data_IF_665003089529
#
_entry.id   IF_665003089529
#
_cell.length_a   1.000
_cell.length_b   1.000
_cell.length_c   1.000
_cell.angle_alpha   90.00
_cell.angle_beta   90.00
_cell.angle_gamma   90.00
#
_symmetry.space_group_name_H-M   'P 1'
#
loop_
_entity.id
_entity.type
_entity.pdbx_description
1 polymer ?
#
# COMPACT_ATOMS: atom_id res chain seq x y z
N UNK A 1 -26.75 7.76 3.95
CA UNK A 1 -25.59 8.10 3.24
C UNK A 1 -24.44 7.46 3.67
N UNK A 2 -23.23 6.66 2.79
CA UNK A 2 -22.26 5.81 3.52
C UNK A 2 -21.48 6.79 4.35
N UNK A 3 -20.71 6.41 5.67
CA UNK A 3 -19.71 6.79 6.31
C UNK A 3 -18.45 7.05 5.24
N UNK A 4 -17.77 8.51 5.65
CA UNK A 4 -16.66 8.43 5.07
C UNK A 4 -15.63 8.64 5.89
N UNK A 5 -14.36 8.99 5.15
CA UNK A 5 -12.83 9.02 6.29
C UNK A 5 -12.93 10.56 6.00
N UNK A 6 -13.11 11.43 5.52
CA UNK A 6 -13.72 12.39 5.11
C UNK A 6 -14.24 12.89 5.92
N UNK A 7 -16.10 12.32 6.45
CA UNK A 7 -16.64 12.94 7.55
C UNK A 7 -15.91 12.26 9.14
N UNK A 8 -15.02 11.38 8.99
CA UNK A 8 -13.93 11.00 10.25
C UNK A 8 -13.29 12.14 10.65
N UNK A 9 -12.81 12.85 9.91
CA UNK A 9 -11.34 13.85 9.76
C UNK A 9 -11.98 15.22 9.66
N UNK A 10 -13.58 15.39 9.61
CA UNK A 10 -14.32 16.22 9.86
C UNK A 10 -14.83 16.83 11.38
N UNK A 11 -14.93 15.37 11.56
CA UNK A 11 -15.79 15.44 13.07
C UNK A 11 -14.98 15.11 14.41
N UNK A 12 -14.18 14.40 14.19
CA UNK A 12 -12.79 14.58 14.82
C UNK A 12 -11.49 14.91 15.30
N UNK A 13 -11.14 15.47 13.80
CA UNK A 13 -10.10 16.45 13.63
C UNK A 13 -9.27 17.26 14.20
N UNK A 14 -10.33 18.72 14.53
CA UNK A 14 -10.52 19.50 15.61
C UNK A 14 -9.64 18.61 16.79
N UNK A 15 -10.54 17.73 17.58
CA UNK A 15 -9.69 17.41 18.62
C UNK A 15 -8.82 16.77 18.93
N UNK A 16 -8.15 15.78 17.94
CA UNK A 16 -6.91 15.40 17.41
C UNK A 16 -5.70 16.72 16.96
N UNK A 17 -6.21 17.29 16.59
CA UNK A 17 -5.58 18.45 16.18
C UNK A 17 -5.31 19.26 17.26
N UNK A 18 -5.69 19.54 18.41
CA UNK A 18 -5.63 20.40 19.62
C UNK A 18 -4.32 19.68 20.08
N UNK A 19 -4.25 18.33 19.70
CA UNK A 19 -3.47 17.60 21.07
C UNK A 19 -2.20 17.18 19.79
N UNK A 20 -2.20 17.38 18.82
CA UNK A 20 -0.95 16.78 18.48
C UNK A 20 -0.96 17.38 16.72
N UNK A 21 0.50 18.05 16.25
CA UNK A 21 1.02 18.09 15.00
C UNK A 21 0.22 17.21 14.09
N UNK A 22 0.74 17.97 12.86
CA UNK A 22 0.98 17.41 11.94
C UNK A 22 2.20 17.73 10.78
N UNK A 23 2.91 16.53 10.48
CA UNK A 23 3.87 16.20 9.29
C UNK A 23 3.03 17.04 7.85
N UNK A 24 4.48 17.82 7.30
CA UNK A 24 3.80 18.08 6.13
C UNK A 24 2.95 17.16 5.01
N UNK A 25 3.60 15.51 5.18
CA UNK A 25 2.61 15.05 4.32
C UNK A 25 1.55 14.10 4.53
N UNK A 26 1.27 14.40 6.33
CA UNK A 26 0.01 14.71 6.67
C UNK A 26 -0.87 15.40 6.81
N UNK A 27 -0.73 16.58 6.68
CA UNK A 27 -1.43 18.06 6.21
C UNK A 27 -1.95 18.09 4.74
N UNK A 28 -0.97 17.50 4.28
CA UNK A 28 -1.49 17.10 2.30
C UNK A 28 -2.13 16.43 2.12
N UNK A 29 -2.02 15.18 3.16
CA UNK A 29 -2.81 13.58 3.04
C UNK A 29 -4.39 14.47 3.31
N UNK A 30 -5.01 14.87 4.26
CA UNK A 30 -6.06 15.81 5.01
C UNK A 30 -6.52 16.35 4.19
N UNK A 31 -5.91 17.73 4.21
CA UNK A 31 -6.48 18.89 2.74
C UNK A 31 -7.26 18.17 1.72
N UNK A 32 -6.12 16.95 1.14
CA UNK A 32 -6.67 16.66 -0.02
C UNK A 32 -7.92 15.48 -0.44
N UNK A 33 -7.86 14.53 1.03
CA UNK A 33 -8.91 13.62 1.41
C UNK A 33 -10.54 14.98 1.17
N UNK A 34 -10.26 15.19 2.56
CA UNK A 34 -11.14 16.47 2.91
C UNK A 34 -12.30 17.44 2.24
N UNK A 35 -11.42 17.91 1.06
CA UNK A 35 -12.08 18.70 -0.19
C UNK A 35 -12.22 18.04 -1.04
N UNK A 36 -11.85 16.22 -1.37
CA UNK A 36 -12.26 15.18 -2.28
C UNK A 36 -13.57 15.34 -2.68
N UNK A 37 -13.66 15.68 -4.55
CA UNK A 37 -15.50 15.66 -4.48
C UNK A 37 -16.39 17.03 -4.05
N UNK A 38 -15.59 17.74 -3.40
CA UNK A 38 -16.20 19.40 -3.10
C UNK A 38 -16.09 20.18 -3.52
N UNK A 39 -17.02 21.38 -3.79
CA UNK A 39 -16.65 22.78 -4.28
C UNK A 39 -15.34 22.94 -3.90
N UNK A 40 -14.27 22.91 -2.87
CA UNK A 40 -13.46 23.06 -2.53
C UNK A 40 -12.05 23.25 -3.78
N UNK A 41 -12.55 22.26 -4.40
CA UNK A 41 -11.27 21.55 -5.34
C UNK A 41 -11.97 22.17 -7.15
N UNK A 42 -12.66 23.00 -7.05
CA UNK A 42 -13.56 23.62 -7.99
C UNK A 42 -14.59 21.88 -9.07
N UNK A 43 -14.46 22.23 -10.05
CA UNK A 43 -16.00 21.10 -10.51
C UNK A 43 -16.84 21.75 -12.08
N UNK A 44 -17.48 21.01 -12.57
CA UNK A 44 -18.15 21.35 -13.58
C UNK A 44 -19.66 21.11 -13.31
N UNK A 45 -20.75 22.13 -14.08
CA UNK A 45 -21.79 22.00 -13.91
C UNK A 45 -22.33 21.43 -15.49
N UNK A 46 -23.11 20.36 -15.28
CA UNK A 46 -23.49 20.14 -16.67
C UNK A 46 -25.17 19.81 -16.54
N UNK A 47 -25.99 20.37 -17.85
CA UNK A 47 -27.16 20.44 -17.78
C UNK A 47 -27.42 19.12 -18.78
N UNK A 48 -28.62 18.43 -19.02
CA UNK A 48 -29.54 17.42 -19.97
C UNK A 48 -29.58 18.06 -21.02
N UNK A 49 -29.06 18.09 -22.48
CA UNK A 49 -29.64 17.69 -23.27
C UNK A 49 -31.45 17.81 -24.05
N UNK A 50 -31.55 17.09 -23.59
CA UNK A 50 -32.95 16.61 -23.49
C UNK A 50 -34.02 16.84 -22.59
N UNK A 51 -33.64 17.12 -20.85
CA UNK A 51 -35.01 17.45 -20.18
C UNK A 51 -34.32 18.34 -19.14
N UNK A 52 -33.16 19.10 -19.53
CA UNK A 52 -33.21 20.27 -18.55
C UNK A 52 -32.40 20.37 -17.33
N UNK A 53 -32.11 19.09 -16.78
CA UNK A 53 -31.56 18.78 -15.35
C UNK A 53 -30.44 18.97 -15.72
N UNK A 54 -30.08 19.67 -14.60
CA UNK A 54 -28.82 19.82 -13.62
C UNK A 54 -27.70 19.13 -12.92
N UNK A 55 -26.15 18.63 -13.22
CA UNK A 55 -26.00 18.12 -12.07
C UNK A 55 -23.84 18.73 -11.69
N UNK A 56 -23.36 19.08 -10.32
CA UNK A 56 -22.41 19.38 -10.11
C UNK A 56 -21.36 18.02 -10.62
N UNK A 57 -20.53 17.92 -10.95
CA UNK A 57 -19.15 17.76 -10.81
C UNK A 57 -18.05 17.83 -10.54
N UNK A 58 -17.74 17.99 -9.32
CA UNK A 58 -16.89 18.38 -8.29
C UNK A 58 -14.88 16.80 -8.74
N UNK A 59 -14.59 17.76 -8.72
CA UNK A 59 -12.99 17.82 -8.96
C UNK A 59 -12.43 16.52 -7.66
N UNK A 60 -11.77 15.37 -8.32
CA UNK A 60 -11.20 14.39 -7.57
C UNK A 60 -9.58 14.82 -7.03
N UNK A 61 -9.40 14.59 -5.65
CA UNK A 61 -8.31 15.23 -5.36
C UNK A 61 -7.05 14.32 -5.52
N UNK A 62 -7.15 13.28 -6.47
CA UNK A 62 -5.92 11.90 -6.50
C UNK A 62 -4.74 11.51 -5.55
N UNK A 63 -4.71 12.42 -4.11
CA UNK A 63 -4.14 11.53 -3.40
C UNK A 63 -4.22 9.96 -3.18
N UNK A 64 -3.10 9.55 -3.08
CA UNK A 64 -2.99 8.03 -2.97
C UNK A 64 -3.81 7.71 -1.69
N UNK A 65 -3.79 8.44 -0.36
CA UNK A 65 -4.44 8.10 0.29
C UNK A 65 -5.95 8.54 0.64
N UNK A 66 -6.50 8.79 -0.61
CA UNK A 66 -7.50 8.68 -0.19
C UNK A 66 -8.64 8.00 -1.37
N UNK A 67 -9.19 7.11 0.08
CA UNK A 67 -10.36 5.71 -0.50
C UNK A 67 -11.10 6.20 -1.63
N UNK A 68 -11.40 6.99 -2.06
CA UNK A 68 -12.34 8.07 -3.34
C UNK A 68 -11.94 7.81 -4.15
N UNK A 69 -10.73 8.11 -4.43
CA UNK A 69 -9.77 8.24 -5.59
C UNK A 69 -8.53 6.73 -6.12
N UNK A 70 -8.69 5.71 -5.59
CA UNK A 70 -7.91 5.02 -5.69
C UNK A 70 -8.44 3.87 -6.68
N UNK A 71 -9.39 3.47 -6.97
CA UNK A 71 -10.09 2.59 -7.40
C UNK A 71 -9.79 2.80 -9.02
N UNK A 72 -9.68 3.81 -9.71
CA UNK A 72 -9.50 4.03 -11.11
C UNK A 72 -7.17 3.65 -11.53
N UNK A 73 -7.02 4.15 -10.28
CA UNK A 73 -5.93 3.90 -10.25
C UNK A 73 -5.35 2.71 -9.80
N UNK A 74 -5.93 2.00 -9.15
CA UNK A 74 -5.27 0.51 -8.99
C UNK A 74 -5.66 -0.50 -9.56
N UNK A 75 -7.05 0.26 -10.34
CA UNK A 75 -7.22 -0.99 -11.94
C UNK A 75 -6.14 -0.98 -12.94
N UNK A 76 -6.09 0.62 -13.14
CA UNK A 76 -4.89 1.07 -14.49
C UNK A 76 -3.75 0.37 -14.27
N UNK A 77 -3.31 0.30 -13.14
CA UNK A 77 -1.92 -0.33 -12.56
C UNK A 77 -2.03 -2.29 -12.88
N UNK A 78 -3.49 -2.31 -11.69
CA UNK A 78 -3.81 -3.85 -12.38
C UNK A 78 -3.38 -4.43 -13.78
N UNK A 79 -4.62 -3.66 -15.04
CA UNK A 79 -4.13 -3.91 -15.69
C UNK A 79 -2.94 -3.91 -16.66
N UNK A 80 -1.76 -2.58 -16.03
CA UNK A 80 -0.39 -2.75 -16.57
C UNK A 80 0.03 -3.76 -16.74
N UNK A 81 0.11 -4.51 -15.02
CA UNK A 81 0.88 -5.64 -14.82
C UNK A 81 0.20 -7.17 -15.18
N UNK A 82 -1.26 -6.85 -15.63
CA UNK A 82 -1.27 -8.34 -16.28
C UNK A 82 -0.26 -8.78 -17.77
N UNK A 83 0.15 -7.29 -18.36
CA UNK A 83 1.10 -7.73 -19.90
C UNK A 83 2.20 -7.62 -18.98
N UNK A 84 2.59 -7.72 -18.39
CA UNK A 84 3.84 -7.92 -17.47
C UNK A 84 4.46 -9.13 -17.14
N UNK A 85 2.84 -10.38 -16.90
CA UNK A 85 3.12 -11.50 -16.14
C UNK A 85 3.55 -12.35 -16.82
N UNK A 86 4.66 -13.00 -16.38
CA UNK A 86 4.99 -14.62 -16.92
C UNK A 86 4.16 -15.67 -16.96
N UNK A 87 4.10 -16.83 -18.02
CA UNK A 87 3.24 -18.01 -17.83
C UNK A 87 3.56 -18.95 -16.89
N UNK A 88 4.18 -18.64 -15.53
CA UNK A 88 4.88 -19.36 -14.27
C UNK A 88 3.68 -19.43 -12.94
N UNK A 89 4.50 -20.55 -11.94
CA UNK A 89 3.79 -20.17 -11.11
C UNK A 89 4.76 -18.33 -10.26
N UNK A 90 3.30 -18.24 -9.22
CA UNK A 90 4.14 -16.81 -8.31
C UNK A 90 4.07 -17.33 -6.75
N UNK A 91 5.14 -17.08 -6.59
CA UNK A 91 5.69 -17.23 -4.64
C UNK A 91 5.17 -15.66 -4.31
N UNK A 92 4.08 -15.93 -3.35
CA UNK A 92 3.83 -14.42 -2.30
C UNK A 92 4.87 -15.00 -0.94
N UNK A 93 5.63 -13.68 -0.47
CA UNK A 93 6.14 -13.75 0.81
C UNK A 93 6.00 -12.66 1.32
N UNK A 94 6.16 -12.94 2.72
CA UNK A 94 5.71 -11.32 3.61
C UNK A 94 6.90 -11.08 4.26
N UNK A 95 7.24 -10.37 5.03
CA UNK A 95 8.82 -9.63 5.51
C UNK A 95 8.02 -8.88 6.36
N UNK A 96 8.02 -9.12 7.99
CA UNK A 96 7.57 -8.42 8.76
C UNK A 96 8.57 -8.36 9.55
N UNK A 97 8.50 -6.26 9.95
CA UNK A 97 9.14 -6.32 11.18
C UNK A 97 8.92 -6.44 12.51
N UNK A 98 9.70 -6.21 13.60
CA UNK A 98 9.02 -6.24 14.60
C UNK A 98 8.69 -5.31 15.39
N UNK A 99 7.54 -5.45 15.93
CA UNK A 99 7.02 -4.02 16.96
C UNK A 99 7.78 -3.10 17.53
N UNK A 100 9.43 -4.06 18.26
CA UNK A 100 9.99 -3.28 18.60
C UNK A 100 10.76 -1.85 18.30
N UNK A 101 10.63 -2.22 16.58
CA UNK A 101 10.61 -0.85 15.32
C UNK A 101 10.24 0.53 15.38
N UNK A 102 9.12 -0.05 16.03
CA UNK A 102 7.58 0.75 15.47
C UNK A 102 8.07 2.45 16.33
N UNK A 103 8.40 2.46 17.17
CA UNK A 103 8.85 4.08 17.67
C UNK A 103 9.86 4.43 17.08
N UNK A 104 10.71 3.77 16.48
CA UNK A 104 12.12 3.77 15.55
C UNK A 104 10.99 4.41 13.87
N UNK A 105 10.28 3.65 13.49
CA UNK A 105 9.58 3.67 12.50
C UNK A 105 8.52 5.27 12.40
N UNK A 106 8.17 5.55 14.05
CA UNK A 106 7.20 6.81 14.09
C UNK A 106 8.10 8.60 13.50
N UNK A 107 9.09 7.89 14.26
CA UNK A 107 10.19 9.05 13.77
C UNK A 107 11.03 8.89 12.96
N UNK A 108 11.77 7.85 12.46
CA UNK A 108 12.24 7.98 11.26
C UNK A 108 11.39 7.11 9.85
N UNK A 109 10.02 7.40 9.26
CA UNK A 109 9.70 6.58 8.60
C UNK A 109 10.16 6.04 7.28
N UNK A 110 11.12 7.33 6.83
CA UNK A 110 11.88 6.83 5.52
C UNK A 110 12.77 5.83 5.54
N UNK A 111 13.79 5.94 6.70
CA UNK A 111 15.10 5.03 6.82
C UNK A 111 14.35 3.60 7.03
N UNK A 112 13.47 3.44 8.07
CA UNK A 112 13.17 2.12 8.38
C UNK A 112 12.49 1.70 7.07
N UNK A 113 11.53 1.73 6.08
CA UNK A 113 10.56 1.59 5.00
C UNK A 113 11.74 1.82 3.86
N UNK A 114 12.67 2.35 3.77
CA UNK A 114 14.21 1.85 2.29
C UNK A 114 14.92 1.05 3.36
N UNK A 115 15.02 0.65 4.18
CA UNK A 115 15.79 -0.54 4.85
C UNK A 115 15.05 -1.63 4.29
N UNK A 116 14.19 -1.64 5.06
CA UNK A 116 13.01 -2.61 5.30
C UNK A 116 13.14 -3.14 3.24
N UNK A 117 12.83 -2.31 2.34
CA UNK A 117 12.84 -2.53 0.88
C UNK A 117 14.55 -2.84 0.38
N UNK A 118 15.70 -2.67 1.13
CA UNK A 118 16.64 -2.69 0.64
C UNK A 118 17.30 -4.24 0.99
N UNK A 119 17.10 -4.67 2.63
CA UNK A 119 17.06 -6.15 2.96
C UNK A 119 16.15 -6.83 2.40
N UNK A 120 14.87 -6.93 2.28
CA UNK A 120 14.49 -7.65 1.88
C UNK A 120 14.71 -7.90 0.02
N UNK A 121 15.30 -6.86 -0.79
CA UNK A 121 15.55 -6.79 -2.34
C UNK A 121 16.99 -7.60 -1.88
N UNK A 122 18.17 -7.42 -1.34
CA UNK A 122 19.15 -8.18 -1.05
C UNK A 122 18.77 -9.50 -1.21
N UNK A 123 17.84 -9.57 0.28
CA UNK A 123 17.81 -11.27 0.67
C UNK A 123 17.26 -12.13 -0.48
N UNK A 124 16.35 -11.23 -1.19
CA UNK A 124 15.46 -12.63 -2.18
C UNK A 124 16.60 -12.22 -3.67
N UNK A 125 17.51 -11.33 -3.82
CA UNK A 125 18.38 -11.54 -4.62
C UNK A 125 19.53 -12.44 -4.94
N UNK A 126 20.24 -12.24 -3.27
CA UNK A 126 21.01 -13.37 -3.07
C UNK A 126 20.66 -14.69 -3.45
N UNK A 127 19.24 -15.12 -2.77
CA UNK A 127 18.66 -16.47 -2.92
C UNK A 127 18.01 -16.77 -4.16
N UNK A 128 17.93 -16.01 -5.47
CA UNK A 128 17.85 -16.22 -6.60
C UNK A 128 19.03 -16.48 -7.23
N UNK A 129 20.02 -15.73 -7.38
CA UNK A 129 21.57 -15.98 -7.77
C UNK A 129 22.41 -17.69 -7.11
N UNK A 130 21.62 -17.79 -6.11
CA UNK A 130 22.34 -19.29 -5.56
C UNK A 130 22.29 -20.37 -6.26
N UNK A 131 22.82 -21.35 -7.27
CA UNK A 131 22.37 -22.17 -7.62
C UNK A 131 21.60 -23.53 -6.99
N UNK A 132 21.70 -23.54 -6.11
CA UNK A 132 20.45 -24.71 -5.02
C UNK A 132 19.39 -24.35 -5.15
N UNK A 133 18.67 -22.85 -5.69
CA UNK A 133 17.70 -22.59 -5.70
C UNK A 133 17.26 -22.36 -6.92
N UNK A 134 17.62 -20.99 -7.78
CA UNK A 134 17.64 -20.74 -9.17
C UNK A 134 18.28 -20.52 -10.01
N UNK A 135 20.13 -20.02 -9.32
CA UNK A 135 21.23 -19.60 -10.55
C UNK A 135 21.03 -18.31 -11.03
N UNK A 136 19.93 -18.00 -10.91
CA UNK A 136 19.69 -16.57 -11.77
C UNK A 136 19.07 -15.12 -11.81
N UNK A 137 18.83 -13.92 -12.30
CA UNK A 137 18.20 -13.13 -12.18
C UNK A 137 16.45 -12.87 -12.07
N UNK A 138 16.39 -12.81 -10.86
CA UNK A 138 14.53 -13.37 -9.91
C UNK A 138 13.79 -11.87 -11.43
N UNK A 139 12.34 -12.53 -10.92
CA UNK A 139 11.58 -11.27 -11.09
C UNK A 139 10.44 -10.98 -10.28
N UNK A 140 10.89 -9.99 -9.37
CA UNK A 140 9.63 -9.64 -8.42
C UNK A 140 9.15 -8.42 -8.20
N UNK A 141 7.91 -7.97 -7.52
CA UNK A 141 7.47 -6.66 -7.32
C UNK A 141 7.09 -6.48 -5.73
N UNK A 142 7.48 -5.60 -5.05
CA UNK A 142 7.31 -4.94 -3.48
C UNK A 142 6.28 -4.53 -3.18
N UNK A 143 5.51 -4.73 -2.46
CA UNK A 143 4.13 -3.71 -1.53
C UNK A 143 4.73 -3.49 -0.62
N UNK A 144 4.76 -2.10 0.02
CA UNK A 144 4.88 -1.48 1.65
C UNK A 144 3.52 -1.97 2.24
N UNK A 145 3.03 -2.21 3.12
CA UNK A 145 2.18 -2.04 4.13
C UNK A 145 2.53 -1.81 5.65
N UNK A 146 1.61 -1.06 6.02
CA UNK A 146 2.51 -0.27 7.55
C UNK A 146 1.13 -0.46 8.59
N UNK A 147 -0.17 -1.33 8.10
CA UNK A 147 -1.05 -1.41 8.84
C UNK A 147 -1.59 -2.90 9.42
N UNK A 148 -2.02 -3.22 10.53
CA UNK A 148 -3.03 -3.57 10.56
C UNK A 148 -4.93 -3.62 10.34
N UNK A 149 -5.72 -4.56 10.28
CA UNK A 149 -7.17 -4.62 9.91
C UNK A 149 -7.64 -3.31 10.70
N UNK A 150 -7.04 -3.11 12.13
CA UNK A 150 -7.93 -2.06 13.24
C UNK A 150 -6.96 -0.56 12.84
N UNK A 151 -6.42 -0.44 11.55
CA UNK A 151 -5.64 0.32 11.86
C UNK A 151 -3.95 0.85 12.81
N UNK A 152 -3.71 -0.40 13.38
CA UNK A 152 -2.47 -0.52 14.16
C UNK A 152 -1.32 -0.67 13.24
N UNK A 153 -0.22 0.30 13.82
CA UNK A 153 1.14 0.08 13.22
C UNK A 153 1.57 -1.50 13.22
N UNK A 154 1.96 -2.01 11.66
CA UNK A 154 2.39 -3.69 11.68
C UNK A 154 3.04 -2.85 10.28
N UNK A 155 4.28 -3.33 10.25
CA UNK A 155 5.38 -2.79 8.74
C UNK A 155 5.59 -3.93 8.41
N UNK A 156 5.28 -4.52 7.27
CA UNK A 156 5.41 -5.21 6.56
C UNK A 156 5.57 -5.26 4.99
N UNK A 157 6.41 -5.84 4.56
CA UNK A 157 6.65 -6.00 2.73
C UNK A 157 6.23 -7.17 2.34
N UNK A 158 5.19 -6.92 1.33
CA UNK A 158 4.62 -8.15 0.49
C UNK A 158 5.64 -8.09 -0.38
N UNK A 159 6.57 -9.48 -1.07
CA UNK A 159 6.75 -9.63 -2.32
C UNK A 159 5.92 -11.02 -3.32
N UNK A 160 5.91 -10.18 -4.30
CA UNK A 160 5.29 -11.35 -5.42
C UNK A 160 6.54 -11.48 -6.33
N UNK A 161 6.67 -12.95 -6.44
CA UNK A 161 8.19 -13.34 -7.38
C UNK A 161 7.60 -14.38 -8.16
N UNK A 162 8.38 -14.15 -9.06
CA UNK A 162 7.89 -15.52 -10.40
C UNK A 162 8.87 -16.66 -9.99
N UNK A 163 8.20 -18.09 -9.79
CA UNK A 163 9.03 -18.83 -9.28
C UNK A 163 10.02 -19.60 -10.94
N UNK A 164 11.35 -18.47 -10.62
CA UNK A 164 11.80 -19.56 -12.11
C UNK A 164 12.94 -17.45 -12.20
N UNK A 165 13.76 -18.27 -13.02
CA UNK A 165 15.23 -17.03 -12.68
C UNK A 165 15.12 -16.71 -14.72
N UNK A 166 15.68 -16.03 -14.75
CA UNK A 166 16.52 -15.49 -15.92
C UNK A 166 18.32 -15.67 -15.90
N UNK A 167 18.52 -16.67 -17.13
CA UNK A 167 20.20 -16.90 -16.80
C UNK A 167 20.75 -15.67 -17.54
N UNK A 168 22.44 -15.92 -17.68
CA UNK A 168 22.75 -14.88 -18.21
C UNK A 168 22.67 -15.16 -20.13
N UNK A 169 22.22 -16.75 -20.16
CA UNK A 169 22.34 -16.65 -21.74
C UNK A 169 21.43 -16.18 -22.13
N UNK A 170 20.25 -15.95 -21.37
CA UNK A 170 18.58 -15.56 -21.66
C UNK A 170 17.74 -16.55 -21.92
N UNK A 171 18.14 -17.83 -21.25
CA UNK A 171 17.49 -19.07 -20.55
C UNK A 171 16.37 -18.78 -19.55
N UNK A 172 15.33 -19.46 -19.56
CA UNK A 172 14.21 -19.79 -18.42
C UNK A 172 14.67 -20.90 -17.45
N UNK A 173 15.26 -20.54 -15.73
CA UNK A 173 15.48 -21.62 -15.07
C UNK A 173 14.39 -22.13 -14.37
N UNK A 174 13.74 -22.69 -14.32
CA UNK A 174 12.83 -23.36 -13.49
C UNK A 174 13.37 -23.65 -12.26
N UNK A 175 12.41 -23.31 -10.75
CA UNK A 175 12.90 -23.76 -9.70
C UNK A 175 13.01 -25.37 -9.52
N UNK A 176 14.02 -25.84 -8.78
CA UNK A 176 13.72 -27.32 -8.37
C UNK A 176 13.08 -28.02 -7.83
N UNK A 177 12.62 -27.36 -6.88
CA UNK A 177 11.80 -27.71 -6.00
C UNK A 177 10.50 -26.73 -6.08
N UNK A 178 9.47 -27.33 -6.46
CA UNK A 178 8.10 -26.52 -6.62
C UNK A 178 6.88 -26.95 -5.33
N UNK A 179 7.21 -27.81 -4.75
CA UNK A 179 5.94 -28.49 -4.04
C UNK A 179 5.48 -27.63 -3.14
N UNK A 180 6.35 -26.94 -2.27
CA UNK A 180 5.57 -26.15 -1.20
C UNK A 180 6.16 -24.77 -0.92
N UNK A 181 8.03 -24.40 -0.97
CA UNK A 181 7.64 -23.20 -0.94
C UNK A 181 9.13 -22.94 -1.65
N UNK A 182 9.21 -21.72 -2.69
CA UNK A 182 10.37 -21.05 -3.87
C UNK A 182 11.83 -21.50 -3.30
N UNK A 183 11.89 -21.07 -1.61
CA UNK A 183 12.69 -20.41 -0.60
C UNK A 183 12.80 -21.19 0.89
N UNK A 184 13.78 -21.68 1.59
CA UNK A 184 13.46 -21.73 2.90
C UNK A 184 13.24 -20.90 3.93
N UNK A 185 11.97 -20.48 4.19
CA UNK A 185 11.35 -19.29 4.88
C UNK A 185 12.22 -19.11 6.55
N UNK A 186 12.78 -20.38 7.37
CA UNK A 186 13.94 -19.61 8.24
C UNK A 186 15.53 -19.42 8.07
N UNK A 187 15.70 -19.68 6.65
CA UNK A 187 17.05 -19.30 6.21
C UNK A 187 16.85 -17.49 5.40
N UNK A 188 15.62 -17.40 4.64
CA UNK A 188 15.02 -15.71 4.03
C UNK A 188 15.30 -15.36 5.91
N UNK A 189 13.80 -15.62 6.84
CA UNK A 189 13.92 -15.10 8.13
C UNK A 189 15.50 -14.55 8.53
N UNK A 190 16.47 -15.65 9.12
CA UNK A 190 17.45 -15.30 9.29
C UNK A 190 18.72 -13.89 8.64
N UNK A 191 18.75 -14.13 7.34
CA UNK A 191 19.43 -13.44 6.44
C UNK A 191 18.49 -12.25 6.21
N UNK A 192 17.59 -11.80 6.35
CA UNK A 192 16.72 -10.58 6.44
C UNK A 192 17.24 -10.03 7.50
N UNK A 193 16.73 -10.47 8.58
CA UNK A 193 16.96 -10.04 10.35
C UNK A 193 18.27 -9.77 10.29
N UNK A 194 19.36 -10.25 9.98
CA UNK A 194 20.68 -10.09 9.92
C UNK A 194 21.41 -9.02 9.05
N UNK A 195 20.45 -8.75 7.89
CA UNK A 195 20.68 -7.47 6.70
C UNK A 195 20.21 -6.13 7.69
N UNK A 196 19.19 -6.53 7.92
CA UNK A 196 18.72 -5.14 9.21
C UNK A 196 19.11 -4.34 10.24
N UNK A 197 19.53 -5.85 10.82
CA UNK A 197 20.19 -5.25 11.68
C UNK A 197 21.71 -4.72 11.73
N UNK A 198 21.93 -5.23 10.50
CA UNK A 198 23.59 -4.75 10.32
C UNK A 198 23.67 -2.82 9.45
N UNK A 199 22.38 -3.03 9.16
CA UNK A 199 21.95 -2.04 8.33
C UNK A 199 21.79 -0.49 9.71
N UNK A 200 20.81 -0.99 10.55
CA UNK A 200 20.68 -0.46 11.89
C UNK A 200 21.95 0.16 12.52
N UNK A 201 22.79 -1.29 12.84
CA UNK A 201 23.72 -0.35 13.45
C UNK A 201 24.60 0.35 12.81
N UNK A 202 24.46 0.41 11.17
CA UNK A 202 25.04 1.03 11.12
C UNK A 202 24.82 2.78 10.26
N UNK A 203 23.50 2.63 10.55
CA UNK A 203 23.03 4.28 10.81
C UNK A 203 22.72 4.68 12.31
N UNK A 204 23.35 4.10 13.53
CA UNK A 204 23.20 4.33 14.46
C UNK A 204 24.75 4.86 14.56
N UNK A 205 25.82 4.38 14.17
CA UNK A 205 26.81 4.74 14.15
C UNK A 205 27.28 5.93 13.20
N UNK A 206 27.00 5.80 12.07
CA UNK A 206 27.41 7.46 11.44
C UNK A 206 26.38 8.38 11.93
N UNK A 207 25.28 8.33 13.03
CA UNK A 207 24.11 9.21 13.43
C UNK A 207 23.49 9.96 12.19
N UNK A 208 23.34 9.08 10.94
CA UNK A 208 21.61 8.68 10.50
C UNK A 208 20.52 8.94 11.42
N UNK A 209 20.49 8.33 12.70
CA UNK A 209 18.93 8.41 13.57
C UNK A 209 19.72 8.54 14.72
N UNK A 210 20.03 10.33 14.47
CA UNK A 210 20.29 11.05 15.89
C UNK A 210 18.87 11.04 16.04
N UNK A 211 18.07 11.64 16.08
CA UNK A 211 17.09 11.64 17.15
C UNK A 211 16.06 10.34 17.36
N UNK A 212 16.55 9.32 17.39
CA UNK A 212 16.44 8.07 17.80
C UNK A 212 15.44 7.82 18.85
N UNK A 213 14.39 7.81 19.11
CA UNK A 213 13.31 7.82 20.47
C UNK A 213 13.89 6.96 21.86
N UNK A 214 15.01 6.08 21.53
CA UNK A 214 15.88 5.65 22.94
C UNK A 214 17.11 6.20 22.97
N UNK A 215 16.95 7.29 24.05
CA UNK A 215 18.02 8.33 24.14
C UNK A 215 19.50 7.98 24.61
N UNK A 216 19.20 6.83 25.29
CA UNK A 216 20.73 6.27 25.70
C UNK A 216 21.29 5.52 24.44
N UNK A 217 22.70 4.69 25.14
CA UNK A 217 23.19 3.85 23.85
C UNK A 217 23.00 2.69 24.74
N UNK A 218 22.70 2.46 25.93
CA UNK A 218 21.90 1.12 26.58
C UNK A 218 20.50 0.75 26.11
N UNK A 219 19.82 2.03 26.02
CA UNK A 219 17.96 1.37 25.61
C UNK A 219 18.61 0.88 24.19
N UNK A 220 19.49 1.57 23.08
CA UNK A 220 19.40 1.30 21.98
C UNK A 220 20.05 -0.34 21.54
N UNK A 221 21.09 -0.78 23.15
CA UNK A 221 22.02 -2.00 22.58
C UNK A 221 20.86 -3.29 23.44
N UNK A 222 19.87 -2.34 24.55
CA UNK A 222 18.96 -3.82 24.42
C UNK A 222 18.12 -3.81 23.31
N UNK A 223 17.59 -2.67 22.44
CA UNK A 223 16.64 -2.77 21.66
C UNK A 223 17.69 -3.94 20.36
N UNK A 224 18.68 -3.99 20.20
CA UNK A 224 19.39 -4.79 19.46
C UNK A 224 19.40 -6.11 19.52
N UNK A 225 19.78 -6.10 21.39
CA UNK A 225 19.64 -7.53 21.72
C UNK A 225 18.34 -8.05 21.63
N UNK A 226 17.15 -7.51 21.87
CA UNK A 226 15.41 -8.09 21.41
C UNK A 226 15.57 -8.46 20.06
N UNK A 227 15.99 -7.88 19.49
CA UNK A 227 15.75 -8.00 17.94
C UNK A 227 16.63 -9.16 18.01
N UNK A 228 17.88 -9.55 18.25
CA UNK A 228 19.16 -10.58 18.02
C UNK A 228 18.28 -12.04 18.56
N UNK A 229 17.37 -11.85 19.39
CA UNK A 229 16.68 -13.16 20.41
C UNK A 229 15.52 -13.58 19.85
N UNK A 230 14.88 -12.52 19.16
CA UNK A 230 13.60 -12.83 18.53
C UNK A 230 13.32 -13.31 17.21
N UNK A 231 12.93 -14.35 16.82
CA UNK A 231 12.56 -14.71 15.23
C UNK A 231 11.71 -14.07 14.46
N UNK A 232 11.91 -13.10 13.58
CA UNK A 232 11.49 -12.46 12.49
C UNK A 232 10.28 -13.23 11.57
N UNK A 233 9.29 -12.72 11.32
CA UNK A 233 8.16 -13.16 10.52
C UNK A 233 8.30 -12.88 9.09
N UNK A 234 8.89 -14.37 8.65
CA UNK A 234 8.82 -14.30 6.55
C UNK A 234 7.97 -15.08 6.94
N UNK A 235 6.98 -14.93 6.17
CA UNK A 235 5.67 -15.81 5.59
C UNK A 235 5.71 -15.99 4.08
N UNK A 236 5.75 -17.57 3.86
CA UNK A 236 5.71 -17.56 2.34
C UNK A 236 4.22 -18.35 1.94
N UNK A 237 3.73 -18.61 1.06
CA UNK A 237 3.05 -19.19 0.59
C UNK A 237 2.74 -20.16 -0.51
N UNK A 238 2.64 -21.30 -0.58
CA UNK A 238 1.88 -22.21 -1.59
C UNK A 238 1.98 -21.51 -2.86
N UNK A 239 2.96 -21.23 -4.16
CA UNK A 239 3.03 -20.59 -5.30
C UNK A 239 0.90 -20.59 -5.43
N UNK A 240 0.95 -19.58 -6.10
CA UNK A 240 -0.60 -19.12 -6.70
C UNK A 240 -0.26 -19.72 -8.19
N UNK A 241 -1.28 -20.63 -8.19
CA UNK A 241 -1.35 -21.08 -9.95
C UNK A 241 -1.94 -20.02 -10.85
N UNK A 242 -0.96 -19.53 -11.95
CA UNK A 242 -1.66 -18.71 -12.76
C UNK A 242 -1.95 -17.06 -12.97
N UNK A 243 -1.66 -17.04 -14.48
CA UNK A 243 -1.73 -15.08 -13.83
C UNK A 243 -2.98 -14.13 -13.12
N UNK A 244 -4.24 -14.91 -13.30
CA UNK A 244 -5.49 -14.04 -12.89
C UNK A 244 -5.27 -14.09 -11.20
N UNK A 245 -4.95 -15.41 -10.96
CA UNK A 245 -4.80 -15.32 -9.00
C UNK A 245 -4.04 -14.55 -8.77
N UNK A 246 -2.60 -14.35 -9.47
CA UNK A 246 -1.78 -13.14 -9.19
C UNK A 246 -2.35 -11.86 -9.19
N UNK A 247 -2.85 -11.82 -10.21
CA UNK A 247 -3.33 -10.50 -10.10
C UNK A 247 -4.16 -10.13 -8.99
N UNK A 248 -5.55 -10.75 -9.31
CA UNK A 248 -6.22 -10.51 -7.94
C UNK A 248 -5.86 -10.46 -6.63
N UNK A 249 -4.74 -11.22 -6.19
CA UNK A 249 -4.00 -11.10 -5.21
C UNK A 249 -3.46 -9.50 -4.96
N UNK A 250 -2.16 -9.32 -5.85
CA UNK A 250 -1.92 -8.40 -5.97
C UNK A 250 -2.81 -6.74 -6.14
N UNK A 251 -4.04 -7.11 -6.85
CA UNK A 251 -5.19 -5.61 -6.77
C UNK A 251 -5.52 -5.94 -5.32
N UNK A 252 -5.51 -6.35 -4.31
CA UNK A 252 -6.08 -6.38 -2.73
C UNK A 252 -5.13 -5.85 -2.37
N UNK A 253 -3.65 -5.51 -2.63
CA UNK A 253 -2.67 -4.88 -1.66
C UNK A 253 -2.24 -4.12 -1.93
N UNK A 254 -1.94 -3.85 -3.33
CA UNK A 254 -1.38 -2.66 -4.15
C UNK A 254 -1.63 -0.91 -3.62
N UNK A 255 -3.00 -0.69 -4.09
CA UNK A 255 -3.49 0.51 -3.97
C UNK A 255 -4.43 0.72 -3.15
N UNK A 256 -4.37 0.14 -1.57
CA UNK A 256 -5.52 0.23 -0.39
C UNK A 256 -4.46 0.60 0.22
N UNK A 257 -4.71 2.44 0.88
CA UNK A 257 -3.79 2.79 1.70
C UNK A 257 -4.53 2.44 3.14
N UNK A 258 -4.16 1.91 4.02
CA UNK A 258 -5.03 1.59 5.16
C UNK A 258 -6.17 1.21 5.70
N UNK A 259 -7.08 1.57 4.77
CA UNK A 259 -8.55 1.87 4.81
C UNK A 259 -9.31 2.11 3.38
N UNK A 260 -10.14 1.10 3.16
CA UNK A 260 -11.27 1.50 2.12
C UNK A 260 -12.95 2.29 2.39
N UNK A 261 -13.61 2.63 2.03
CA UNK A 261 -14.63 3.14 2.23
C UNK A 261 -15.66 1.93 2.78
N UNK A 262 -15.57 0.65 2.11
CA UNK A 262 -16.69 0.09 2.43
C UNK A 262 -16.05 -0.86 4.03
N UNK A 263 -14.83 -0.32 4.47
CA UNK A 263 -14.78 -0.60 5.70
C UNK A 263 -15.60 0.24 6.98
N UNK A 264 -16.33 1.48 6.66
CA UNK A 264 -16.07 2.40 7.65
C UNK A 264 -17.50 2.27 7.51
N UNK A 265 -18.31 1.54 8.38
CA UNK A 265 -19.81 1.03 8.62
C UNK A 265 -20.28 2.54 9.25
N UNK A 266 -19.93 2.79 10.55
CA UNK A 266 -20.59 4.50 10.37
C UNK A 266 -19.50 5.53 11.45
N UNK A 267 -19.96 6.48 11.21
CA UNK A 267 -19.19 7.59 12.19
C UNK A 267 -20.04 8.58 13.34
N UNK A 268 -20.23 8.43 14.33
CA UNK A 268 -20.94 8.92 15.36
C UNK A 268 -20.08 9.32 15.88
N UNK A 269 -21.01 9.76 17.60
CA UNK A 269 -19.82 10.85 18.53
C UNK A 269 -19.68 10.05 19.28
N UNK A 270 -19.62 8.65 19.80
CA UNK A 270 -18.87 7.81 20.22
C UNK A 270 -17.33 7.28 19.24
N UNK A 271 -17.61 7.79 18.28
CA UNK A 271 -16.11 7.39 17.33
C UNK A 271 -17.12 6.79 15.86
N UNK A 272 -15.32 5.74 15.41
CA UNK A 272 -15.46 5.51 13.97
C UNK A 272 -15.67 3.50 14.20
N UNK A 273 -17.03 3.38 13.54
CA UNK A 273 -17.53 1.77 13.63
C UNK A 273 -16.58 1.29 12.30
N UNK A 274 -15.52 0.22 12.47
CA UNK A 274 -15.04 -0.67 11.06
C UNK A 274 -15.29 -1.56 11.28
N UNK A 275 -15.48 -2.27 9.99
CA UNK A 275 -15.34 -3.46 9.54
C UNK A 275 -13.98 -4.26 9.28
N UNK A 276 -13.97 -4.97 10.35
CA UNK A 276 -12.34 -6.07 10.44
C UNK A 276 -12.67 -7.55 9.75
N UNK A 277 -11.93 -8.22 9.85
CA UNK A 277 -12.03 -9.53 10.04
C UNK A 277 -12.21 -10.43 11.42
N UNK A 278 -13.12 -11.40 11.77
CA UNK A 278 -13.08 -11.97 12.77
C UNK A 278 -11.28 -12.39 13.02
N UNK A 279 -10.97 -12.29 14.32
CA UNK A 279 -9.58 -13.13 14.57
C UNK A 279 -10.63 -14.96 14.69
N UNK A 280 -10.09 -15.66 13.68
CA UNK A 280 -10.31 -16.91 13.65
C UNK A 280 -9.35 -17.38 14.63
N UNK A 281 -9.14 -17.71 15.72
CA UNK A 281 -7.88 -18.97 15.90
C UNK A 281 -7.20 -19.25 14.77
N UNK A 282 -5.80 -19.05 14.64
CA UNK A 282 -5.06 -19.45 13.45
C UNK A 282 -4.88 -20.95 13.30
N UNK A 283 -6.52 -21.39 13.24
CA UNK A 283 -5.88 -23.09 12.60
C UNK A 283 -5.98 -22.87 11.05
N UNK A 284 -5.59 -24.04 10.86
CA UNK A 284 -4.84 -24.04 9.14
C UNK A 284 -6.10 -23.56 8.28
N UNK A 285 -7.34 -24.22 8.55
CA UNK A 285 -8.39 -24.13 7.96
C UNK A 285 -9.26 -23.12 8.16
N UNK A 286 -8.88 -21.95 8.51
CA UNK A 286 -9.81 -20.68 7.88
C UNK A 286 -9.81 -19.96 6.49
N UNK A 287 -10.80 -20.60 6.24
CA UNK A 287 -11.20 -21.48 4.99
C UNK A 287 -12.28 -19.29 4.21
N UNK A 288 -11.73 -19.12 2.95
CA UNK A 288 -13.23 -17.68 2.71
C UNK A 288 -14.17 -17.20 3.28
N UNK A 289 -14.66 -17.85 4.66
CA UNK A 289 -15.73 -17.75 5.83
C UNK A 289 -15.16 -17.05 7.14
N UNK A 290 -13.47 -16.72 7.15
CA UNK A 290 -13.52 -15.98 8.22
C UNK A 290 -14.60 -14.82 8.40
N UNK A 291 -15.58 -14.83 9.13
CA UNK A 291 -16.35 -14.15 9.53
C UNK A 291 -15.67 -12.56 9.71
N UNK A 292 -16.76 -11.48 9.91
CA UNK A 292 -16.39 -10.16 9.98
C UNK A 292 -17.04 -9.92 10.66
N UNK A 293 -16.42 -9.26 11.81
CA UNK A 293 -16.49 -8.24 13.07
C UNK A 293 -16.27 -6.44 13.03
N UNK A 294 -17.29 -5.78 13.35
CA UNK A 294 -17.02 -4.62 13.87
C UNK A 294 -16.84 -4.09 15.11
N UNK A 295 -15.87 -3.02 15.24
CA UNK A 295 -14.62 -2.62 16.24
C UNK A 295 -14.79 -1.33 16.37
N UNK A 296 -15.43 -0.72 17.13
CA UNK A 296 -15.42 0.41 17.78
C UNK A 296 -14.08 0.66 18.08
N UNK A 297 -13.30 2.19 17.56
CA UNK A 297 -12.10 3.31 17.57
C UNK A 297 -12.63 4.29 17.99
N UNK A 298 -12.23 5.02 18.71
CA UNK A 298 -12.44 6.32 19.72
C UNK A 298 -11.92 7.43 18.43
N UNK A 299 -12.66 8.40 18.01
CA UNK A 299 -12.31 9.60 17.14
C UNK A 299 -11.22 10.09 16.67
N UNK A 300 -10.87 10.42 18.06
CA UNK A 300 -9.44 10.94 17.74
C UNK A 300 -7.90 9.54 17.73
N UNK A 301 -8.42 9.09 18.60
CA UNK A 301 -7.21 7.35 17.87
C UNK A 301 -7.50 7.14 16.73
N UNK A 302 -8.79 6.74 15.91
CA UNK A 302 -9.00 6.65 14.76
C UNK A 302 -8.10 7.72 13.56
N UNK A 303 -8.25 9.03 13.52
CA UNK A 303 -8.02 9.68 12.92
C UNK A 303 -6.29 9.88 13.38
N UNK A 304 -5.77 9.43 14.34
CA UNK A 304 -4.14 8.95 14.58
C UNK A 304 -3.76 7.67 14.11
N UNK A 305 -4.31 6.83 14.23
CA UNK A 305 -4.52 5.39 13.74
C UNK A 305 -3.85 5.51 12.19
N UNK A 306 -4.94 6.26 11.30
CA UNK A 306 -4.72 6.28 10.05
C UNK A 306 -3.34 7.51 9.50
N UNK A 307 -3.60 8.66 10.45
CA UNK A 307 -2.25 9.13 9.40
C UNK A 307 -1.09 8.87 9.53
N UNK A 308 -1.15 7.75 10.86
CA UNK A 308 0.63 7.25 10.61
C UNK A 308 0.62 5.72 9.79
N UNK A 309 -0.03 5.93 9.03
CA UNK A 309 0.33 5.31 7.55
C UNK A 309 0.03 6.18 6.51
N UNK A 310 0.15 7.55 6.45
CA UNK A 310 0.58 8.66 5.49
C UNK A 310 1.94 8.42 5.30
N UNK A 311 2.32 7.93 3.83
CA UNK A 311 3.85 7.76 3.51
C UNK A 311 4.54 9.20 3.68
N UNK A 312 5.75 8.97 3.93
CA UNK A 312 6.95 10.58 3.60
C UNK A 312 6.64 10.62 1.89
N UNK A 313 6.79 12.17 2.00
CA UNK A 313 6.58 12.84 0.81
C UNK A 313 7.53 11.75 -0.28
N UNK A 314 7.06 11.86 -1.97
CA UNK A 314 7.71 10.95 -2.88
C UNK A 314 8.46 9.78 -2.55
N UNK A 315 8.18 9.28 -1.22
CA UNK A 315 7.93 7.38 -1.16
C UNK A 315 7.38 6.73 -2.23
N UNK A 316 8.08 5.74 -2.97
CA UNK A 316 7.53 5.08 -3.36
C UNK A 316 7.39 3.21 -2.83
N UNK A 317 5.76 3.32 -2.70
CA UNK A 317 5.20 2.44 -1.85
C UNK A 317 5.88 0.53 -2.84
N UNK A 318 5.33 0.83 -4.10
CA UNK A 318 5.48 -0.08 -4.86
C UNK A 318 7.09 0.02 -5.59
N UNK A 319 7.32 -1.02 -5.62
CA UNK A 319 9.17 -0.85 -6.15
C UNK A 319 9.37 -2.54 -6.73
N UNK A 320 9.63 -2.59 -8.48
CA UNK A 320 10.26 -3.56 -9.14
C UNK A 320 11.48 -4.17 -9.49
N UNK A 321 11.93 -5.08 -9.45
CA UNK A 321 13.37 -5.63 -9.38
C UNK A 321 13.48 -7.08 -9.78
N UNK A 322 14.80 -7.07 -10.44
CA UNK A 322 15.36 -8.33 -11.23
C UNK A 322 15.12 -7.93 -12.68
N UNK A 323 14.08 -8.95 -12.99
CA UNK A 323 13.87 -8.64 -14.67
C UNK A 323 12.65 -7.19 -14.91
N UNK A 324 12.17 -6.90 -13.34
CA UNK A 324 11.04 -6.18 -13.89
C UNK A 324 11.37 -4.36 -13.72
N UNK A 325 12.92 -4.34 -12.94
CA UNK A 325 13.57 -3.10 -12.81
C UNK A 325 13.55 -2.47 -14.06
N UNK A 326 13.02 -0.75 -13.55
CA UNK A 326 13.11 -0.02 -14.80
C UNK A 326 14.03 0.07 -16.33
N UNK A 327 15.08 -0.18 -15.99
CA UNK A 327 16.05 0.11 -16.77
C UNK A 327 16.36 -0.82 -17.60
N UNK A 328 15.63 -1.95 -17.47
CA UNK A 328 16.09 -3.85 -17.90
C UNK A 328 14.66 -4.03 -18.28
N UNK A 329 13.74 -3.47 -17.76
CA UNK A 329 12.19 -4.50 -17.95
C UNK A 329 11.56 -4.94 -19.19
N UNK A 330 11.75 -3.93 -20.00
CA UNK A 330 11.36 -4.70 -21.30
C UNK A 330 12.34 -5.51 -21.95
N UNK A 331 14.05 -5.37 -22.04
CA UNK A 331 14.30 -6.48 -22.66
C UNK A 331 14.55 -7.66 -22.08
N UNK A 332 14.12 -7.68 -20.37
CA UNK A 332 14.65 -9.26 -20.18
C UNK A 332 13.21 -9.48 -19.75
N UNK A 333 12.29 -8.77 -20.10
CA UNK A 333 10.66 -9.72 -20.11
C UNK A 333 10.63 -10.39 -21.25
N UNK A 334 11.25 -9.05 -22.37
CA UNK A 334 11.27 -10.31 -23.82
C UNK A 334 11.97 -11.21 -24.08
N UNK A 335 13.20 -11.48 -23.80
CA UNK A 335 14.00 -12.63 -23.22
C UNK A 335 13.09 -13.69 -22.40
N UNK A 336 12.60 -13.17 -21.22
CA UNK A 336 12.02 -14.22 -20.63
C UNK A 336 11.02 -14.85 -21.25
N UNK A 337 10.17 -13.90 -22.10
CA UNK A 337 9.02 -14.19 -22.80
C UNK A 337 9.44 -15.78 -24.20
N UNK A 338 10.28 -15.35 -24.66
CA UNK A 338 10.74 -15.96 -25.51
C UNK A 338 11.54 -17.36 -25.17
N UNK A 339 11.89 -17.29 -24.12
CA UNK A 339 12.25 -18.63 -23.11
C UNK A 339 11.34 -19.76 -22.82
N UNK A 340 10.71 -18.70 -22.61
CA UNK A 340 8.82 -19.47 -22.35
C UNK A 340 8.36 -19.69 -23.09
N UNK A 341 8.46 -19.76 -24.68
CA UNK A 341 7.49 -19.67 -25.72
C UNK A 341 6.30 -19.12 -25.86
N UNK A 342 6.25 -17.85 -25.03
CA UNK A 342 4.81 -16.42 -24.63
C UNK A 342 5.27 -15.57 -26.00
N UNK A 343 3.74 -15.53 -25.99
CA UNK A 343 3.20 -14.76 -27.29
C UNK A 343 3.73 -13.03 -26.83
N UNK A 344 3.95 -12.48 -27.94
CA UNK A 344 3.75 -10.93 -27.34
C UNK A 344 2.81 -10.68 -27.03
N UNK A 345 3.05 -9.73 -25.95
CA UNK A 345 1.45 -9.02 -25.15
C UNK A 345 0.71 -7.78 -25.89
N UNK A 346 -0.71 -7.51 -26.06
CA UNK A 346 -1.01 -6.81 -26.96
C UNK A 346 -1.05 -6.03 -26.14
N UNK A 347 -0.66 -4.11 -26.54
CA UNK A 347 -1.06 -3.18 -26.16
C UNK A 347 -2.25 -3.02 -25.29
N UNK A 348 -2.01 -2.55 -24.30
CA UNK A 348 -3.09 -2.05 -23.18
C UNK A 348 -3.82 -1.00 -23.59
N UNK A 349 -4.64 -0.87 -24.21
CA UNK A 349 -5.74 0.21 -24.67
C UNK A 349 -6.28 1.33 -23.17
N UNK A 350 -5.29 2.69 -23.53
CA UNK A 350 -6.19 3.57 -22.64
C UNK A 350 -7.31 3.11 -22.49
N UNK A 351 -7.97 3.31 -21.55
CA UNK A 351 -9.42 3.62 -21.34
C UNK A 351 -10.08 4.89 -20.52
N UNK A 352 -11.05 5.66 -21.04
CA UNK A 352 -11.72 7.17 -20.53
C UNK A 352 -12.26 6.24 -19.19
N UNK A 353 -12.84 7.82 -18.18
CA UNK A 353 -12.91 7.51 -17.07
C UNK A 353 -14.84 6.78 -17.60
N UNK A 354 -15.23 7.24 -18.42
CA UNK A 354 -16.21 6.81 -18.76
C UNK A 354 -16.61 5.42 -18.97
N UNK A 355 -15.86 4.86 -19.33
CA UNK A 355 -15.90 3.21 -19.99
C UNK A 355 -15.04 2.76 -18.69
N UNK A 356 -14.47 3.20 -18.11
CA UNK A 356 -13.90 2.58 -16.83
C UNK A 356 -15.42 2.93 -15.62
N UNK A 357 -15.83 3.85 -15.50
CA UNK A 357 -17.36 3.49 -14.34
C UNK A 357 -18.29 2.64 -15.10
N UNK A 358 -18.54 2.70 -16.25
CA UNK A 358 -19.38 2.00 -16.94
C UNK A 358 -18.82 0.15 -16.93
N UNK A 359 -17.68 -0.16 -16.78
CA UNK A 359 -17.12 -1.43 -16.64
C UNK A 359 -17.11 -1.75 -15.21
N UNK A 360 -16.93 -1.00 -14.56
CA UNK A 360 -16.61 -1.37 -13.14
C UNK A 360 -17.29 -0.65 -11.78
N UNK A 361 -18.36 0.18 -12.47
CA UNK A 361 -19.08 0.49 -11.38
C UNK A 361 -20.18 0.27 -11.93
N UNK A 362 -20.97 0.37 -12.76
CA UNK A 362 -22.37 -0.07 -13.93
C UNK A 362 -22.96 1.33 -13.67
N UNK A 363 -21.99 1.84 -13.69
CA UNK A 363 -22.76 3.62 -13.86
C UNK A 363 -22.35 4.14 -15.17
N UNK A 364 -23.61 4.84 -16.02
CA UNK A 364 -23.37 5.68 -17.18
C UNK A 364 -23.18 6.97 -16.70
N UNK A 365 -22.07 7.67 -16.99
CA UNK A 365 -21.98 9.16 -16.62
C UNK A 365 -22.13 10.02 -17.97
N UNK A 366 -22.22 9.48 -18.96
CA UNK A 366 -22.61 10.08 -20.18
C UNK A 366 -23.83 10.45 -20.67
N UNK A 367 -24.68 9.63 -20.06
CA UNK A 367 -26.39 9.75 -19.80
C UNK A 367 -26.89 10.26 -18.57
N UNK A 368 -27.78 10.58 -19.18
CA UNK A 368 -28.99 11.45 -18.09
C UNK A 368 -29.82 10.59 -17.00
N UNK A 369 -29.63 10.15 -15.95
CA UNK A 369 -30.53 8.91 -15.53
C UNK A 369 -31.82 9.30 -15.51
N UNK A 370 -32.30 10.00 -15.75
CA UNK A 370 -33.92 10.63 -15.61
C UNK A 370 -34.45 10.32 -17.63
N UNK A 371 -33.83 11.13 -18.44
CA UNK A 371 -34.20 10.75 -19.73
C UNK A 371 -33.42 10.27 -20.86
N UNK A 372 -32.00 9.58 -20.08
CA UNK A 372 -30.68 9.04 -20.98
C UNK A 372 -30.35 10.22 -22.06
N UNK A 373 -30.99 11.62 -22.28
CA UNK A 373 -30.09 12.58 -23.07
C UNK A 373 -28.51 12.77 -22.80
N UNK A 374 -27.92 13.49 -23.41
CA UNK A 374 -26.64 13.86 -23.08
C UNK A 374 -26.39 15.08 -22.19
N UNK A 375 -25.11 14.90 -21.21
CA UNK A 375 -24.65 15.75 -20.42
C UNK A 375 -23.98 16.70 -21.23
N UNK A 376 -24.53 18.35 -20.97
CA UNK A 376 -23.39 19.21 -21.57
C UNK A 376 -22.50 19.87 -20.64
N UNK A 377 -21.19 20.52 -20.86
CA UNK A 377 -20.94 21.48 -19.87
C UNK A 377 -21.39 22.56 -20.10
N UNK A 378 -22.30 23.21 -19.03
CA UNK A 378 -22.77 24.74 -19.24
C UNK A 378 -21.63 25.59 -17.98
N UNK A 379 -21.18 25.11 -17.02
CA UNK A 379 -20.92 25.88 -16.27
C UNK A 379 -19.16 25.70 -15.53
N UNK A 380 -18.28 26.24 -15.29
CA UNK A 380 -17.72 25.95 -14.38
C UNK A 380 -16.94 26.52 -12.98
N UNK A 381 -16.70 25.96 -12.22
CA UNK A 381 -16.60 26.32 -10.49
C UNK A 381 -14.41 26.04 -10.51
N UNK A 382 -13.74 27.46 -10.29
CA UNK A 382 -12.38 27.33 -10.00
C UNK A 382 -12.61 27.22 -8.41
N UNK A 383 -11.47 25.74 -8.45
CA UNK A 383 -11.10 25.66 -6.66
C UNK A 383 -10.71 26.85 -5.99
N UNK A 384 -11.53 26.81 -4.96
CA UNK A 384 -11.39 27.61 -3.64
C UNK A 384 -10.32 27.66 -3.25
N UNK A 385 -9.81 29.06 -3.08
CA UNK A 385 -8.32 29.20 -2.18
C UNK A 385 -8.40 28.91 -0.82
N UNK A 386 -8.93 28.26 0.14
CA UNK A 386 -8.97 28.07 1.49
C UNK A 386 -8.05 28.21 2.70
N UNK A 387 -8.39 29.06 3.47
CA UNK A 387 -7.59 29.60 4.18
C UNK A 387 -7.51 28.37 5.72
N UNK A 388 -8.57 27.71 5.81
CA UNK A 388 -9.26 27.03 7.03
C UNK A 388 -8.65 25.34 7.34
N UNK A 389 -7.70 25.24 6.26
CA UNK A 389 -7.31 23.92 6.07
C UNK A 389 -5.51 23.78 7.55
N UNK A 390 -5.57 23.04 8.26
CA UNK A 390 -4.91 22.52 9.37
C UNK A 390 -3.39 22.97 8.72
N UNK A 391 -2.47 24.01 9.12
CA UNK A 391 -1.07 24.14 9.07
C UNK A 391 -0.58 23.04 9.32
N UNK A 392 0.94 22.33 8.94
CA UNK A 392 1.58 21.58 9.01
C UNK A 392 2.80 22.74 10.25
N UNK A 393 2.42 22.08 11.68
CA UNK A 393 3.01 22.63 13.02
C UNK A 393 4.40 22.30 13.09
N UNK A 394 4.90 22.58 13.83
CA UNK A 394 5.94 22.19 14.24
C UNK A 394 5.84 21.20 14.76
N UNK A 395 6.72 20.41 15.03
CA UNK A 395 6.48 18.88 15.63
C UNK A 395 6.73 19.44 17.16
N UNK A 396 5.79 19.63 18.24
CA UNK A 396 5.97 19.54 19.64
C UNK A 396 6.87 18.42 19.87
N UNK A 397 7.74 18.81 20.95
CA UNK A 397 8.48 17.39 21.61
C UNK A 397 7.01 16.74 22.27
N UNK A 398 6.43 16.23 22.34
CA UNK A 398 5.54 15.43 23.00
C UNK A 398 5.90 14.99 23.79
N UNK A 399 5.64 15.36 25.13
CA UNK A 399 5.36 14.86 27.01
C UNK A 399 4.84 13.33 26.21
N UNK A 400 5.87 12.35 26.82
CA UNK A 400 5.06 10.50 26.90
C UNK A 400 3.73 10.52 27.90
N UNK A 401 2.95 10.49 27.53
CA UNK A 401 2.05 9.67 27.92
C UNK A 401 2.64 8.41 29.02
N UNK A 402 2.16 8.27 30.54
CA UNK A 402 2.78 7.40 30.83
C UNK A 402 1.47 6.13 31.20
N UNK A 403 1.87 5.28 30.94
CA UNK A 403 0.77 3.99 30.59
C UNK A 403 0.63 3.88 31.75
N UNK A 404 -0.74 3.43 32.56
CA UNK A 404 -0.96 2.09 33.21
C UNK A 404 -0.96 1.14 33.05
#
# INVERSE_FOLDING_TARGET
MSATLAEALARFGPGYLAAHGLSRAQAKAWRAIAACRTPALGGQQFACDACGSTQWRWHSCRSRHCPRCQKQAADAWRRARLAELLAVPYAHLVFTLPHELNALARRHPRWVYETLFACTAATLTEFAANARWLGGRPSFTRVLHTWTQDLRLHIHAHALMACGALDAEGGWIAPRRTERFLFPVHALSRVFAGKFRAALRAAERDGTLRDDPLPTAGQRQRRLQRLTEKNWVVYAKTPLAGPAAVLDYLARYTHRTAIGHERIVAVSDDGVRLRVRADGNGGKNAGKNAGKKIVRIDGAEFVGRFLQHVLPAGFKRIRHYGLLAPAHKTRCLSQARAALAMPVPNPIAQETVAAFMRRVARIEIERCPRCHGCWRPIAHAAALRTSLWPRAGRPTTAAQPQAP
#
